data_IF_200315216936
#
_entry.id   IF_200315216936
#
_cell.length_a   1.000
_cell.length_b   1.000
_cell.length_c   1.000
_cell.angle_alpha   90.00
_cell.angle_beta   90.00
_cell.angle_gamma   90.00
#
_symmetry.space_group_name_H-M   'P 1'
#
loop_
_entity.id
_entity.type
_entity.pdbx_description
1 polymer ?
#
# COMPACT_ATOMS: atom_id res chain seq x y z
N UNK A 1 27.00 -51.64 17.65
CA UNK A 1 26.29 -51.04 17.79
C UNK A 1 26.33 -49.61 17.09
N UNK A 2 25.13 -49.50 16.06
CA UNK A 2 25.07 -48.70 15.04
C UNK A 2 24.16 -47.11 15.52
N UNK A 3 24.65 -45.94 15.42
CA UNK A 3 23.82 -44.63 15.40
C UNK A 3 24.03 -43.91 14.09
N UNK A 4 23.22 -43.86 13.53
CA UNK A 4 23.16 -42.78 12.55
C UNK A 4 22.62 -41.29 12.86
N UNK A 5 23.62 -40.62 12.21
CA UNK A 5 23.44 -39.27 12.13
C UNK A 5 22.65 -38.52 10.87
N UNK A 6 21.48 -38.80 10.82
CA UNK A 6 20.80 -38.27 9.83
C UNK A 6 19.91 -36.68 9.76
N UNK A 7 20.66 -35.55 9.82
CA UNK A 7 20.62 -34.44 9.69
C UNK A 7 19.75 -34.15 8.33
N UNK A 8 18.49 -34.25 7.86
CA UNK A 8 17.92 -33.97 7.05
C UNK A 8 18.14 -31.79 6.56
N UNK A 9 18.79 -31.98 5.44
CA UNK A 9 19.35 -30.79 4.48
C UNK A 9 17.82 -30.99 3.65
N UNK A 10 17.07 -30.70 3.97
CA UNK A 10 16.00 -30.16 2.28
C UNK A 10 15.04 -28.88 2.41
N UNK A 11 15.74 -27.63 1.87
CA UNK A 11 15.19 -26.35 2.41
C UNK A 11 15.70 -25.19 1.29
N UNK A 12 16.16 -26.20 -0.08
CA UNK A 12 16.28 -25.18 -0.67
C UNK A 12 15.62 -25.26 -2.54
N UNK A 13 14.66 -26.63 -2.61
CA UNK A 13 13.82 -26.67 -3.70
C UNK A 13 12.69 -25.86 -3.86
N UNK A 14 11.52 -25.24 -2.89
CA UNK A 14 11.04 -24.95 -3.19
C UNK A 14 10.54 -22.75 -3.80
N UNK A 15 12.25 -22.67 -3.89
CA UNK A 15 11.94 -21.18 -4.59
C UNK A 15 12.06 -21.21 -5.58
N UNK A 16 11.77 -22.03 -6.82
CA UNK A 16 12.12 -21.83 -8.46
C UNK A 16 10.79 -22.56 -8.84
N UNK A 17 9.90 -22.90 -8.08
CA UNK A 17 7.88 -23.18 -8.66
C UNK A 17 7.26 -21.77 -8.54
N UNK A 18 7.57 -20.61 -8.15
CA UNK A 18 6.43 -20.07 -7.53
C UNK A 18 6.71 -18.54 -8.53
N UNK A 19 6.99 -19.22 -10.22
CA UNK A 19 7.13 -17.82 -11.11
C UNK A 19 6.20 -18.55 -12.05
N UNK A 20 5.31 -19.04 -12.48
CA UNK A 20 4.56 -19.74 -13.39
C UNK A 20 3.28 -19.15 -13.38
N UNK A 21 2.67 -18.03 -12.10
CA UNK A 21 1.52 -17.45 -12.11
C UNK A 21 1.40 -16.36 -10.88
N UNK A 22 2.52 -15.41 -11.03
CA UNK A 22 2.62 -14.17 -10.74
C UNK A 22 2.16 -13.23 -12.01
N UNK A 23 1.39 -13.08 -11.39
CA UNK A 23 0.52 -11.53 -12.10
C UNK A 23 2.03 -10.68 -12.20
N UNK A 24 2.19 -10.34 -13.24
CA UNK A 24 3.68 -9.14 -13.23
C UNK A 24 3.11 -8.05 -11.96
N UNK A 25 4.08 -8.09 -11.13
CA UNK A 25 3.65 -7.14 -9.79
C UNK A 25 4.38 -5.84 -10.12
N UNK A 26 3.22 -4.82 -10.18
CA UNK A 26 4.30 -4.00 -10.85
C UNK A 26 5.36 -2.97 -10.46
N UNK A 27 5.55 -3.50 -8.83
CA UNK A 27 6.48 -3.00 -8.02
C UNK A 27 6.69 -3.85 -6.71
N UNK A 28 7.93 -3.57 -6.34
CA UNK A 28 8.39 -4.82 -5.12
C UNK A 28 7.68 -4.45 -3.95
N UNK A 29 7.78 -5.48 -2.92
CA UNK A 29 6.71 -5.20 -2.00
C UNK A 29 5.48 -4.84 -2.13
N UNK A 30 4.79 -4.70 -3.41
CA UNK A 30 3.23 -4.10 -3.59
C UNK A 30 2.69 -5.88 -3.76
N UNK A 31 1.17 -5.75 -3.08
CA UNK A 31 0.16 -6.75 -3.38
C UNK A 31 -1.25 -5.83 -3.61
N UNK A 32 -1.79 -6.85 -4.59
CA UNK A 32 -3.22 -6.49 -4.62
C UNK A 32 -4.02 -7.39 -4.12
N UNK A 33 -5.09 -6.76 -3.53
CA UNK A 33 -6.15 -7.84 -2.90
C UNK A 33 -7.31 -7.85 -3.92
N UNK A 34 -7.74 -8.64 -4.09
CA UNK A 34 -9.12 -9.10 -5.02
C UNK A 34 -10.18 -7.59 -4.53
N UNK A 35 -10.47 -6.73 -3.61
CA UNK A 35 -10.99 -5.79 -3.74
C UNK A 35 -9.96 -4.25 -4.56
N UNK A 36 -9.44 -4.78 -5.10
CA UNK A 36 -8.59 -3.55 -6.11
C UNK A 36 -8.00 -2.33 -4.88
N UNK A 37 -7.39 -2.85 -4.01
CA UNK A 37 -6.66 -2.04 -2.90
C UNK A 37 -5.54 -2.55 -3.09
N UNK A 38 -4.17 -1.73 -2.86
CA UNK A 38 -2.54 -1.89 -3.28
C UNK A 38 -2.45 -1.73 -1.36
N UNK A 39 -1.33 -3.14 -1.11
CA UNK A 39 -0.96 -2.66 0.37
C UNK A 39 0.48 -2.88 0.04
N UNK A 40 1.41 -2.31 1.12
CA UNK A 40 2.56 -1.95 1.34
C UNK A 40 3.09 -2.55 2.57
N UNK A 41 3.96 -3.31 2.84
CA UNK A 41 4.59 -4.22 3.83
C UNK A 41 5.73 -4.32 3.81
N UNK A 42 6.75 -4.42 4.92
CA UNK A 42 8.09 -4.49 4.97
C UNK A 42 8.55 -5.48 6.17
N UNK A 43 9.52 -6.08 5.34
CA UNK A 43 10.23 -7.13 6.90
C UNK A 43 11.35 -6.46 7.36
N UNK A 44 11.80 -6.25 9.03
CA UNK A 44 12.74 -6.05 8.95
C UNK A 44 13.71 -6.83 9.07
N UNK A 45 15.03 -6.38 8.86
CA UNK A 45 16.31 -7.68 8.72
C UNK A 45 16.21 -7.82 10.17
N UNK A 46 17.01 -8.86 10.24
CA UNK A 46 16.99 -10.37 11.63
C UNK A 46 16.18 -10.32 12.26
N UNK A 47 14.54 -9.66 11.93
CA UNK A 47 13.52 -10.25 12.42
C UNK A 47 12.49 -11.01 11.47
N UNK A 48 11.87 -11.65 12.34
CA UNK A 48 10.19 -12.34 11.89
C UNK A 48 9.31 -11.38 11.77
N UNK A 49 9.56 -10.12 12.11
CA UNK A 49 8.29 -9.13 12.22
C UNK A 49 8.27 -8.54 10.85
N UNK A 50 6.98 -8.32 10.42
CA UNK A 50 6.74 -7.41 9.53
C UNK A 50 5.79 -5.84 9.80
N UNK A 51 6.44 -4.93 9.10
CA UNK A 51 5.57 -3.40 9.16
C UNK A 51 4.32 -3.31 8.14
N UNK A 52 3.12 -3.65 8.85
CA UNK A 52 2.40 -2.57 7.89
C UNK A 52 2.48 -1.01 7.77
N UNK A 53 2.34 -0.72 6.53
CA UNK A 53 2.79 0.83 5.89
C UNK A 53 1.57 1.33 5.38
N UNK A 54 0.70 0.55 4.99
CA UNK A 54 -0.41 1.22 4.48
C UNK A 54 -1.35 0.53 3.74
N UNK A 55 -2.66 0.81 3.00
CA UNK A 55 -3.68 0.32 1.97
C UNK A 55 -3.47 1.72 1.04
N UNK A 56 -3.63 1.67 0.07
CA UNK A 56 -3.52 2.96 -1.12
C UNK A 56 -4.60 2.70 -1.75
N UNK A 57 -5.14 3.73 -2.94
CA UNK A 57 -6.11 3.71 -3.79
C UNK A 57 -4.60 3.73 -5.27
N UNK A 58 -3.79 3.70 -5.44
CA UNK A 58 -2.49 3.45 -6.15
C UNK A 58 -1.32 3.06 -6.19
N UNK A 59 -0.87 1.66 -6.85
CA UNK A 59 0.13 1.62 -6.67
C UNK A 59 1.52 2.16 -6.69
N UNK A 60 1.76 3.07 -7.61
CA UNK A 60 2.95 4.43 -7.02
C UNK A 60 2.88 4.72 -5.65
N UNK A 61 1.49 4.91 -4.98
CA UNK A 61 1.80 5.34 -3.54
C UNK A 61 1.92 4.33 -2.62
N UNK A 62 2.02 2.72 -2.55
CA UNK A 62 2.35 2.18 -1.90
C UNK A 62 3.40 1.44 -2.34
N UNK A 63 4.42 1.67 -3.66
CA UNK A 63 5.85 1.67 -3.96
C UNK A 63 6.58 2.83 -3.33
N UNK A 64 6.25 3.87 -3.09
CA UNK A 64 6.82 4.94 -3.00
C UNK A 64 7.03 4.93 -0.76
N UNK A 65 5.72 4.56 -0.33
CA UNK A 65 5.74 4.18 1.07
C UNK A 65 6.47 2.83 0.99
N UNK A 66 6.90 1.72 0.17
CA UNK A 66 7.40 1.08 0.71
C UNK A 66 9.14 1.21 0.85
N UNK A 67 9.40 1.99 -0.45
CA UNK A 67 10.84 2.49 -0.77
C UNK A 67 11.01 3.57 0.28
N UNK A 68 10.36 3.84 1.15
CA UNK A 68 10.54 4.95 2.21
C UNK A 68 10.99 4.50 3.27
N UNK A 69 10.79 3.12 3.30
CA UNK A 69 10.58 2.24 4.97
C UNK A 69 11.96 1.40 4.31
N UNK A 70 12.08 1.35 2.81
CA UNK A 70 13.21 0.25 2.85
C UNK A 70 14.48 1.04 3.50
N UNK A 71 14.41 2.18 2.50
CA UNK A 71 15.61 3.35 2.76
C UNK A 71 15.85 3.23 4.24
N UNK A 72 14.80 3.81 4.94
CA UNK A 72 15.38 3.68 6.69
C UNK A 72 15.94 2.52 7.27
N UNK A 73 15.22 1.05 6.24
CA UNK A 73 15.81 -0.27 7.23
C UNK A 73 17.24 -0.68 7.23
N UNK A 74 17.35 -0.41 5.48
CA UNK A 74 18.87 -0.51 4.72
C UNK A 74 19.83 0.18 4.68
N UNK A 75 19.42 1.83 4.76
CA UNK A 75 20.05 2.77 4.57
C UNK A 75 20.45 2.90 2.45
N UNK A 76 21.42 3.84 2.13
CA UNK A 76 21.03 4.74 1.38
C UNK A 76 21.30 3.30 -0.19
N UNK A 77 21.84 2.45 0.62
CA UNK A 77 22.73 1.14 -0.42
C UNK A 77 21.24 0.22 -0.79
N UNK A 78 20.21 0.38 -0.25
CA UNK A 78 18.79 0.09 -0.86
C UNK A 78 18.74 -0.05 -1.92
N UNK A 79 18.12 -1.48 -2.27
CA UNK A 79 17.55 -1.53 -3.79
C UNK A 79 15.92 -0.88 -3.66
N UNK A 80 15.69 0.23 -4.16
CA UNK A 80 13.92 0.35 -4.51
C UNK A 80 13.44 0.66 -5.59
N UNK A 81 11.86 1.18 -5.69
CA UNK A 81 11.35 1.07 -6.70
C UNK A 81 11.84 2.34 -7.68
N UNK A 82 12.03 3.61 -6.55
CA UNK A 82 12.31 4.84 -7.09
C UNK A 82 13.29 5.26 -6.41
N UNK A 83 14.85 5.55 -7.08
CA UNK A 83 15.88 5.49 -6.09
C UNK A 83 15.93 7.78 -6.26
N UNK A 84 14.89 8.02 -7.28
CA UNK A 84 14.99 9.15 -7.41
C UNK A 84 14.02 10.21 -6.21
N UNK A 85 13.29 9.65 -5.64
CA UNK A 85 12.52 10.29 -4.58
C UNK A 85 12.57 10.52 -3.12
N UNK A 86 13.68 9.76 -3.12
CA UNK A 86 14.49 9.13 -1.88
C UNK A 86 15.71 9.80 -1.41
N UNK A 87 15.55 11.53 -1.03
CA UNK A 87 16.51 12.35 -0.36
C UNK A 87 17.55 11.59 0.71
N UNK A 88 18.58 11.58 0.53
CA UNK A 88 19.34 11.56 1.53
C UNK A 88 19.72 12.13 2.89
N UNK A 89 18.74 13.05 2.81
CA UNK A 89 18.05 13.90 4.09
C UNK A 89 17.21 13.41 5.46
N UNK A 90 17.05 12.42 5.13
CA UNK A 90 16.34 11.23 6.57
C UNK A 90 17.56 11.09 7.56
N UNK A 91 16.99 11.75 8.20
CA UNK A 91 17.92 11.36 9.54
C UNK A 91 17.65 10.28 10.41
N UNK A 92 18.39 9.41 9.90
CA UNK A 92 18.56 8.04 10.16
C UNK A 92 18.18 7.72 11.21
N UNK A 93 17.56 8.83 12.27
CA UNK A 93 18.46 9.50 14.19
C UNK A 93 17.68 7.89 14.75
N UNK A 94 16.17 7.94 13.85
CA UNK A 94 15.38 7.07 14.75
C UNK A 94 14.65 5.98 13.85
N UNK A 95 15.16 4.63 13.75
CA UNK A 95 15.73 3.43 13.06
C UNK A 95 14.01 2.57 13.20
N UNK A 96 13.00 3.28 14.19
CA UNK A 96 11.92 2.45 15.23
C UNK A 96 10.92 2.21 14.23
N UNK A 97 9.99 0.84 14.22
CA UNK A 97 9.20 0.72 13.11
C UNK A 97 8.28 1.48 13.70
N UNK A 98 7.95 2.31 14.74
CA UNK A 98 6.92 3.65 14.93
C UNK A 98 7.24 4.43 13.79
N UNK A 99 8.20 5.02 13.76
CA UNK A 99 9.17 6.17 12.69
C UNK A 99 8.84 5.69 11.54
N UNK A 100 9.96 4.42 10.95
CA UNK A 100 9.33 4.23 9.99
C UNK A 100 8.20 3.98 9.30
N UNK A 101 7.01 4.06 10.02
CA UNK A 101 5.22 3.11 9.27
C UNK A 101 5.42 5.25 9.30
N UNK A 102 5.60 6.39 10.08
CA UNK A 102 4.88 7.49 10.57
C UNK A 102 5.11 7.84 8.60
N UNK A 103 6.70 7.73 8.59
CA UNK A 103 7.16 8.09 7.21
C UNK A 103 6.74 7.74 6.11
N UNK A 104 6.99 6.70 6.10
CA UNK A 104 6.11 5.81 5.05
C UNK A 104 4.59 6.09 4.49
N UNK A 105 3.69 5.86 6.06
CA UNK A 105 2.67 6.45 5.79
C UNK A 105 1.84 7.93 4.93
N UNK A 106 3.20 8.41 5.45
CA UNK A 106 2.93 10.54 5.07
C UNK A 106 3.22 10.77 3.76
N UNK A 107 4.47 9.89 3.23
CA UNK A 107 4.65 9.83 1.88
C UNK A 107 3.48 9.13 0.91
N UNK A 108 3.17 7.95 1.71
CA UNK A 108 2.23 7.07 0.54
C UNK A 108 1.03 7.79 0.32
N UNK A 109 0.57 8.70 1.44
CA UNK A 109 -0.93 9.08 1.71
C UNK A 109 -1.06 10.34 0.85
N UNK A 110 0.61 11.40 0.64
CA UNK A 110 0.54 12.29 -0.15
C UNK A 110 0.53 12.21 -1.75
N UNK A 111 1.45 10.79 -1.81
CA UNK A 111 1.15 10.38 -3.54
C UNK A 111 -0.16 9.68 -3.60
N UNK A 112 -0.92 9.37 -3.07
CA UNK A 112 -2.24 8.56 -3.19
C UNK A 112 -3.03 9.77 -3.40
N UNK A 113 -3.05 10.77 -2.50
CA UNK A 113 -4.06 12.32 -2.83
C UNK A 113 -3.78 12.48 -4.18
N UNK A 114 -2.54 13.04 -4.79
CA UNK A 114 -2.28 13.55 -6.00
C UNK A 114 -2.50 12.50 -6.80
N UNK A 115 -2.43 11.22 -6.79
CA UNK A 115 -3.20 10.40 -8.09
C UNK A 115 -4.24 10.08 -7.89
N UNK A 116 -4.78 10.12 -6.79
CA UNK A 116 -6.62 10.52 -7.01
C UNK A 116 -7.16 11.15 -7.78
N UNK A 117 -6.59 13.07 -7.36
CA UNK A 117 -7.14 14.40 -7.85
C UNK A 117 -6.97 13.83 -9.42
N UNK A 118 -5.41 13.21 -9.80
CA UNK A 118 -5.29 13.44 -11.11
C UNK A 118 -6.17 12.79 -12.46
N UNK A 119 -6.78 11.75 -11.51
CA UNK A 119 -7.70 10.99 -11.93
C UNK A 119 -9.04 10.73 -12.07
N UNK A 120 -9.78 11.85 -11.25
CA UNK A 120 -10.17 12.65 -11.01
C UNK A 120 -10.37 13.88 -12.12
N UNK A 121 -9.25 14.21 -12.32
CA UNK A 121 -9.58 15.36 -13.50
C UNK A 121 -9.31 14.75 -15.03
N UNK A 122 -8.75 13.56 -15.05
CA UNK A 122 -9.02 13.07 -16.31
C UNK A 122 -10.37 12.56 -16.61
N UNK A 123 -11.24 12.22 -15.52
CA UNK A 123 -12.71 11.37 -15.47
C UNK A 123 -13.78 12.72 -16.05
N UNK A 124 -13.30 13.96 -15.35
CA UNK A 124 -14.10 15.31 -15.84
C UNK A 124 -13.82 15.61 -16.92
N UNK A 125 -13.28 15.30 -17.69
CA UNK A 125 -12.96 15.24 -19.23
C UNK A 125 -13.78 14.43 -20.20
N UNK A 126 -14.79 13.37 -19.91
CA UNK A 126 -16.16 13.25 -20.57
C UNK A 126 -16.88 13.63 -20.24
N UNK A 127 -17.67 14.17 -21.57
CA UNK A 127 -19.24 14.90 -21.02
C UNK A 127 -19.96 13.67 -21.06
N UNK A 128 -20.69 13.01 -19.52
CA UNK A 128 -21.30 12.01 -19.47
C UNK A 128 -22.83 12.49 -19.21
N UNK A 129 -23.92 12.75 -20.10
CA UNK A 129 -25.03 12.85 -19.71
C UNK A 129 -25.36 13.74 -18.10
N UNK A 130 -26.07 14.80 -18.17
CA UNK A 130 -26.31 15.31 -16.94
C UNK A 130 -27.80 14.41 -15.95
N UNK A 131 -26.89 13.64 -14.48
CA UNK A 131 -27.59 13.63 -13.79
C UNK A 131 -27.29 14.15 -12.38
N UNK A 132 -27.73 16.04 -12.64
CA UNK A 132 -28.53 16.44 -11.41
C UNK A 132 -28.95 15.53 -10.36
N UNK A 133 -27.67 14.92 -9.41
CA UNK A 133 -28.56 14.13 -8.23
C UNK A 133 -29.24 15.32 -6.94
N UNK A 134 -30.46 16.07 -7.69
CA UNK A 134 -31.13 16.66 -6.05
C UNK A 134 -30.96 16.18 -4.82
N UNK A 135 -30.00 16.72 -3.95
CA UNK A 135 -30.09 16.20 -2.73
C UNK A 135 -31.42 16.40 -1.98
N UNK A 136 -31.85 15.26 -1.74
CA UNK A 136 -33.44 15.94 -0.87
C UNK A 136 -32.97 16.36 0.24
N UNK A 137 -33.80 17.62 0.51
CA UNK A 137 -33.57 18.75 1.34
C UNK A 137 -34.33 17.73 3.04
N UNK A 138 -33.18 17.84 3.86
CA UNK A 138 -32.95 17.00 4.85
C UNK A 138 -34.25 18.00 6.26
N UNK A 139 -34.33 19.01 5.71
CA UNK A 139 -34.95 20.18 6.67
C UNK A 139 -36.74 19.98 6.56
N UNK A 140 -37.15 19.32 5.66
CA UNK A 140 -38.83 19.19 5.70
C UNK A 140 -39.19 18.26 6.52
N UNK A 141 -39.90 18.90 8.00
CA UNK A 141 -40.65 17.80 8.29
C UNK A 141 -41.70 17.12 7.93
N UNK A 142 -42.51 15.66 8.37
CA UNK A 142 -43.47 15.42 7.35
C UNK A 142 -44.92 15.80 8.38
N UNK A 143 -45.40 16.42 7.27
CA UNK A 143 -46.83 16.76 7.59
C UNK A 143 -47.49 15.81 8.12
N UNK A 144 -48.32 16.33 9.26
CA UNK A 144 -48.95 15.28 10.56
C UNK A 144 -50.22 14.64 9.00
N UNK A 145 -50.58 13.13 8.96
CA UNK A 145 -51.55 12.60 8.96
C UNK A 145 -52.67 13.30 9.23
N UNK A 146 -53.44 14.35 8.40
CA UNK A 146 -55.19 14.10 9.42
C UNK A 146 -55.91 12.87 9.64
N UNK A 147 -56.11 12.88 10.84
CA UNK A 147 -56.61 11.08 11.18
C UNK A 147 -58.22 12.04 11.00
N UNK A 148 -58.59 11.73 9.66
CA UNK A 148 -59.84 11.81 10.40
C UNK A 148 -60.70 10.12 9.99
N UNK A 149 -60.92 9.49 10.41
CA UNK A 149 -62.22 8.48 11.01
C UNK A 149 -62.19 7.77 12.56
#
# INVERSE_FOLDING_TARGET
METEFRSSTRKTEKRKQQKLGQEEKPYRGIRMRKWGKWVAEVREPNKRSRIWLGSYSSPVAAARAYDTAVFYLRGPAARLNFPEYVDGEAEVRDVSAASIRKRATEVGARVDAIETALHRVSASSEPSSSRVLKKPDLNKYPEPENGEE
#
